data_IF_854974103153
#
_entry.id   IF_854974103153
#
_cell.length_a   1.000
_cell.length_b   1.000
_cell.length_c   1.000
_cell.angle_alpha   90.00
_cell.angle_beta   90.00
_cell.angle_gamma   90.00
#
_symmetry.space_group_name_H-M   'P 1'
#
loop_
_entity.id
_entity.type
_entity.pdbx_description
1 polymer ?
#
# COMPACT_ATOMS: atom_id res chain seq x y z
N UNK A 1 32.98 25.18 -0.06
CA UNK A 1 31.95 25.83 0.01
C UNK A 1 31.14 25.09 -1.64
N UNK A 2 30.28 24.29 -2.23
CA UNK A 2 30.17 24.24 -3.41
C UNK A 2 28.78 25.00 -3.93
N UNK A 3 29.03 25.54 -4.49
CA UNK A 3 28.24 26.49 -5.11
C UNK A 3 26.68 25.77 -5.40
N UNK A 4 26.55 24.52 -5.05
CA UNK A 4 25.69 23.63 -5.34
C UNK A 4 24.66 23.14 -4.46
N UNK A 5 25.19 23.45 -3.04
CA UNK A 5 24.32 22.67 -1.74
C UNK A 5 23.38 23.82 -1.64
N UNK A 6 22.35 23.15 -2.25
CA UNK A 6 20.81 24.73 -2.08
C UNK A 6 20.36 23.09 -1.56
N UNK A 7 20.22 23.46 0.25
CA UNK A 7 19.43 22.34 0.78
C UNK A 7 18.30 22.29 0.05
N UNK A 8 18.01 20.86 -0.74
CA UNK A 8 16.67 20.49 -0.79
C UNK A 8 16.09 20.38 0.37
N UNK A 9 15.12 21.63 0.61
CA UNK A 9 14.09 22.12 1.54
C UNK A 9 13.18 20.48 1.66
N UNK A 10 13.46 20.02 2.73
CA UNK A 10 11.98 18.66 2.73
C UNK A 10 10.96 19.17 2.72
N UNK A 11 10.44 19.21 1.80
CA UNK A 11 8.77 19.75 1.78
C UNK A 11 7.98 18.78 2.64
N UNK A 12 7.80 19.18 3.96
CA UNK A 12 7.05 18.43 4.55
C UNK A 12 5.80 18.96 3.89
N UNK A 13 4.34 17.97 3.97
CA UNK A 13 3.33 17.88 3.66
C UNK A 13 2.65 19.34 4.06
N UNK A 14 2.40 19.82 3.45
CA UNK A 14 1.66 21.15 4.10
C UNK A 14 0.18 21.15 3.99
N UNK A 15 -0.41 20.28 3.89
CA UNK A 15 -1.72 18.90 4.15
C UNK A 15 -1.64 17.78 5.03
N UNK A 16 -3.21 17.80 5.80
CA UNK A 16 -3.04 16.28 6.43
C UNK A 16 -2.81 15.35 5.29
N UNK A 17 -2.59 13.95 5.85
CA UNK A 17 -2.33 12.69 5.03
C UNK A 17 -3.94 12.67 5.28
N UNK A 18 -4.61 11.93 4.15
CA UNK A 18 -6.14 11.58 4.07
C UNK A 18 -5.65 10.31 3.49
N UNK A 19 -7.04 9.17 4.24
CA UNK A 19 -6.64 7.64 4.01
C UNK A 19 -8.28 7.51 3.87
N UNK A 20 -8.38 6.12 3.08
CA UNK A 20 -9.79 5.66 2.57
C UNK A 20 -9.22 4.21 3.07
N UNK A 21 -9.89 3.46 4.27
CA UNK A 21 -10.22 2.03 4.23
C UNK A 21 -11.24 1.51 4.51
N UNK A 22 -11.44 -0.04 4.19
CA UNK A 22 -12.57 -0.37 4.41
C UNK A 22 -13.10 -1.06 6.31
N UNK A 23 -13.84 -0.87 6.57
CA UNK A 23 -14.98 -0.73 7.79
C UNK A 23 -14.43 -2.17 8.11
N UNK A 24 -14.36 -3.05 7.54
CA UNK A 24 -14.08 -4.82 8.34
C UNK A 24 -12.92 -5.06 8.37
N UNK A 25 -11.53 -4.55 8.40
CA UNK A 25 -10.52 -5.41 8.37
C UNK A 25 -10.42 -6.69 8.73
N UNK A 26 -9.38 -7.66 8.07
CA UNK A 26 -8.98 -8.71 8.48
C UNK A 26 -9.06 -8.57 10.08
N UNK A 27 -9.84 -10.06 10.73
CA UNK A 27 -9.40 -10.03 12.49
C UNK A 27 -7.88 -9.77 12.42
N UNK A 28 -7.45 -9.26 13.62
CA UNK A 28 -6.23 -9.09 14.19
C UNK A 28 -5.08 -7.97 13.32
N UNK A 29 -5.74 -7.32 12.13
CA UNK A 29 -5.14 -6.46 11.46
C UNK A 29 -5.32 -5.43 12.41
N UNK A 30 -3.90 -4.34 12.51
CA UNK A 30 -3.97 -3.19 12.74
C UNK A 30 -4.26 -2.04 11.68
N UNK A 31 -4.98 -1.19 11.56
CA UNK A 31 -5.59 0.08 10.55
C UNK A 31 -4.89 0.86 11.38
N UNK A 32 -4.63 1.66 12.20
CA UNK A 32 -4.00 2.74 12.52
C UNK A 32 -2.64 3.38 12.49
N UNK A 33 -2.27 3.39 11.24
CA UNK A 33 -1.29 4.11 11.06
C UNK A 33 -1.00 5.28 11.56
N UNK A 34 -0.40 5.52 12.78
CA UNK A 34 -0.17 6.72 13.47
C UNK A 34 0.38 8.04 12.75
N UNK A 35 0.36 8.33 11.68
CA UNK A 35 0.93 9.69 11.98
C UNK A 35 0.02 10.66 12.41
N UNK A 36 0.58 11.96 13.24
CA UNK A 36 -0.28 12.97 13.69
C UNK A 36 -1.20 13.43 12.50
N UNK A 37 -2.29 14.05 12.78
CA UNK A 37 -3.44 14.85 11.78
C UNK A 37 -3.67 14.00 10.63
N UNK A 38 -3.92 12.34 10.66
CA UNK A 38 -4.52 12.17 9.37
C UNK A 38 -5.79 12.00 9.31
N UNK A 39 -6.40 12.16 8.49
CA UNK A 39 -8.27 12.13 8.17
C UNK A 39 -8.22 10.78 7.63
N UNK A 40 -8.95 10.05 8.35
CA UNK A 40 -9.72 8.96 7.99
C UNK A 40 -10.87 8.80 7.71
N UNK A 41 -11.58 7.95 6.86
CA UNK A 41 -12.79 7.29 5.98
C UNK A 41 -12.77 6.24 5.62
N UNK A 42 -13.88 5.32 6.53
CA UNK A 42 -14.31 4.35 6.38
C UNK A 42 -15.70 3.80 5.48
N UNK A 43 -15.45 2.86 4.27
CA UNK A 43 -16.16 2.62 3.42
C UNK A 43 -16.36 1.38 3.49
N UNK A 44 -17.82 0.67 3.47
CA UNK A 44 -17.70 -0.79 3.62
C UNK A 44 -17.14 -1.77 2.70
N UNK A 45 -16.79 -1.08 1.38
CA UNK A 45 -15.89 -1.74 0.61
C UNK A 45 -14.73 -0.89 -0.48
N UNK A 46 -13.88 -1.07 -0.70
CA UNK A 46 -12.88 -0.37 -1.24
C UNK A 46 -13.24 -0.94 -2.82
N UNK A 47 -13.78 -0.54 -3.52
CA UNK A 47 -14.07 0.01 -4.87
C UNK A 47 -13.37 0.61 -5.39
N UNK A 48 -13.57 0.40 -6.95
CA UNK A 48 -12.63 1.52 -7.82
C UNK A 48 -14.09 2.55 -7.87
N UNK A 49 -14.81 2.64 -7.57
CA UNK A 49 -15.76 4.03 -8.10
C UNK A 49 -15.71 4.75 -5.92
N UNK A 50 -15.54 3.99 -5.04
CA UNK A 50 -14.95 4.32 -3.96
C UNK A 50 -14.01 5.13 -3.66
N UNK A 51 -12.71 4.46 -4.25
CA UNK A 51 -11.36 5.26 -4.37
C UNK A 51 -11.74 6.42 -5.11
N UNK A 52 -12.67 6.02 -6.24
CA UNK A 52 -12.07 7.56 -7.10
C UNK A 52 -12.99 9.22 -6.44
N UNK A 53 -14.19 8.58 -6.18
CA UNK A 53 -15.04 9.67 -5.48
C UNK A 53 -14.46 9.80 -4.11
N UNK A 54 -13.87 9.46 -3.35
CA UNK A 54 -13.04 9.47 -1.86
C UNK A 54 -11.64 10.94 -2.41
N UNK A 55 -10.88 10.34 -4.11
CA UNK A 55 -9.38 11.02 -4.46
C UNK A 55 -9.99 12.42 -4.66
N UNK A 56 -11.19 12.04 -5.47
CA UNK A 56 -11.64 13.94 -6.54
C UNK A 56 -12.22 14.55 -5.20
N UNK A 57 -12.73 14.15 -4.18
CA UNK A 57 -13.09 14.92 -2.81
C UNK A 57 -12.26 15.48 -2.30
N UNK A 58 -11.32 14.61 -2.12
CA UNK A 58 -10.23 15.19 -1.39
C UNK A 58 -9.13 16.14 -1.84
N UNK A 59 -9.19 16.10 -3.04
CA UNK A 59 -8.24 17.17 -3.75
C UNK A 59 -8.92 18.49 -3.99
N UNK A 60 -9.88 18.68 -3.83
CA UNK A 60 -11.34 19.35 -3.86
C UNK A 60 -11.25 20.45 -2.71
N UNK A 61 -11.43 19.61 -1.35
CA UNK A 61 -11.13 19.67 -0.19
C UNK A 61 -9.34 20.81 0.48
N UNK A 62 -8.61 19.85 0.07
CA UNK A 62 -7.47 20.47 -0.16
C UNK A 62 -7.03 22.22 -0.73
N UNK A 63 -8.04 21.85 -1.84
CA UNK A 63 -8.09 23.18 -2.48
C UNK A 63 -8.69 24.17 -1.87
N UNK A 64 -10.02 23.74 -1.46
CA UNK A 64 -10.48 24.56 -0.16
C UNK A 64 -9.54 25.34 0.96
N UNK A 65 -9.13 24.32 1.32
CA UNK A 65 -8.16 24.78 2.83
C UNK A 65 -7.62 25.84 2.45
N UNK A 66 -6.64 25.25 1.21
CA UNK A 66 -5.58 26.08 0.37
C UNK A 66 -5.44 26.14 -0.76
N UNK A 67 -6.22 27.55 -1.19
CA UNK A 67 -6.53 28.28 -3.26
C UNK A 67 -4.86 28.69 -3.58
N UNK A 68 -4.04 28.49 -2.80
CA UNK A 68 -2.64 28.59 -3.49
C UNK A 68 -2.08 27.21 -3.32
N UNK A 69 -2.45 26.02 -3.15
CA UNK A 69 -2.05 24.64 -3.28
C UNK A 69 -2.39 24.45 -4.96
N UNK A 70 -1.20 23.69 -5.62
CA UNK A 70 -1.61 23.17 -7.00
C UNK A 70 -2.18 22.29 -6.94
N UNK A 71 -3.63 22.03 -7.68
CA UNK A 71 -4.51 20.91 -7.79
C UNK A 71 -3.52 19.84 -8.25
N UNK A 72 -3.16 18.51 -6.99
CA UNK A 72 -3.12 17.45 -7.09
C UNK A 72 -2.88 16.70 -6.30
N UNK A 73 -1.93 15.76 -6.65
CA UNK A 73 -1.13 14.41 -5.35
C UNK A 73 0.21 14.97 -5.56
N UNK A 74 1.10 14.50 -4.18
CA UNK A 74 2.64 14.41 -4.50
C UNK A 74 2.87 12.84 -4.28
N UNK A 75 1.79 12.78 -3.76
CA UNK A 75 2.58 11.00 -2.65
C UNK A 75 1.04 10.04 -3.12
N UNK A 76 0.79 9.08 -3.41
CA UNK A 76 -0.29 8.05 -2.99
C UNK A 76 0.33 6.95 -2.61
N UNK A 77 -0.44 6.01 -1.57
CA UNK A 77 0.41 4.97 -1.11
C UNK A 77 -0.73 4.18 -1.18
N UNK A 78 -0.70 2.74 -1.35
CA UNK A 78 -1.78 1.86 -1.21
C UNK A 78 -1.18 0.66 -0.82
N UNK A 79 -1.77 0.62 0.36
CA UNK A 79 -1.33 -0.66 1.35
C UNK A 79 -2.03 -1.87 1.42
N UNK A 80 -1.62 -2.54 0.93
CA UNK A 80 -3.21 -3.91 0.78
C UNK A 80 -3.20 -4.67 2.73
N UNK A 81 -4.21 -4.65 2.67
CA UNK A 81 -4.68 -5.85 4.29
C UNK A 81 -4.65 -7.00 4.02
N UNK A 82 -4.73 -7.60 3.39
CA UNK A 82 -4.51 -9.16 2.87
C UNK A 82 -3.92 -9.35 0.90
N UNK A 83 -2.88 -10.41 1.29
CA UNK A 83 -2.86 -11.21 -0.31
C UNK A 83 -2.73 -12.18 -0.18
N UNK A 84 -3.51 -12.80 -1.58
CA UNK A 84 -3.50 -13.96 -1.79
C UNK A 84 -2.26 -14.92 -1.82
N UNK A 85 -2.33 -16.28 -1.54
CA UNK A 85 -1.09 -17.39 -1.80
C UNK A 85 -1.38 -17.79 -2.95
N UNK A 86 -0.12 -18.53 -3.49
CA UNK A 86 -0.31 -19.55 -4.65
C UNK A 86 -1.37 -20.36 -4.45
N UNK A 87 -1.95 -21.09 -4.99
CA UNK A 87 -2.87 -22.34 -4.84
C UNK A 87 -2.18 -23.42 -4.38
N UNK A 88 -2.64 -23.92 -3.50
CA UNK A 88 -2.26 -25.45 -3.30
C UNK A 88 -1.22 -25.23 -2.34
N UNK A 89 -0.53 -23.93 -2.18
CA UNK A 89 0.89 -23.33 -1.24
C UNK A 89 0.87 -24.10 -0.10
N UNK A 90 -0.28 -23.92 0.42
CA UNK A 90 -0.85 -24.36 2.19
C UNK A 90 -1.85 -25.11 2.24
N UNK A 91 -1.87 -25.98 3.10
CA UNK A 91 -2.82 -27.27 3.56
C UNK A 91 -3.99 -26.08 3.70
N UNK A 92 -5.52 -26.62 3.36
CA UNK A 92 -6.65 -26.23 3.45
C UNK A 92 -7.15 -25.72 4.71
N UNK A 93 -6.47 -26.85 5.85
CA UNK A 93 -6.77 -26.28 7.58
C UNK A 93 -6.04 -25.28 8.22
N UNK A 94 -4.84 -25.00 7.14
CA UNK A 94 -4.06 -23.94 7.98
C UNK A 94 -4.27 -22.53 8.41
N UNK A 95 -4.41 -22.35 9.57
CA UNK A 95 -4.62 -21.39 10.29
C UNK A 95 -3.65 -19.99 10.18
N UNK A 96 -2.86 -20.08 10.69
CA UNK A 96 -1.58 -19.13 10.92
C UNK A 96 -0.20 -19.35 9.88
N UNK A 97 0.64 -18.79 9.19
CA UNK A 97 1.82 -18.85 8.84
C UNK A 97 2.47 -18.18 9.94
N UNK A 98 3.85 -18.34 9.59
CA UNK A 98 4.74 -17.67 10.36
C UNK A 98 5.32 -16.85 8.90
N UNK A 99 5.37 -15.63 9.40
CA UNK A 99 5.47 -14.53 8.13
C UNK A 99 7.32 -14.01 9.04
N UNK A 100 8.78 -13.86 7.88
CA UNK A 100 9.68 -13.53 8.55
C UNK A 100 9.66 -11.78 8.52
N UNK A 101 10.14 -10.81 9.62
CA UNK A 101 9.58 -9.37 9.45
C UNK A 101 11.05 -9.15 9.78
N UNK A 102 11.95 -8.06 9.35
CA UNK A 102 13.35 -7.88 10.00
C UNK A 102 14.18 -9.12 10.62
N UNK A 103 14.39 -9.07 12.00
CA UNK A 103 15.31 -10.15 12.32
C UNK A 103 13.45 -11.19 13.74
N UNK A 104 12.68 -10.85 13.10
CA UNK A 104 11.48 -11.49 13.89
C UNK A 104 11.15 -12.14 13.20
N UNK A 105 10.20 -13.75 13.43
CA UNK A 105 8.93 -14.26 13.08
C UNK A 105 7.70 -14.01 13.57
N UNK A 106 6.60 -13.56 13.26
CA UNK A 106 5.45 -13.52 13.55
C UNK A 106 3.88 -14.25 12.80
N UNK A 107 3.49 -14.85 13.83
CA UNK A 107 2.50 -15.83 13.20
C UNK A 107 1.07 -14.79 12.92
N UNK A 108 1.03 -14.94 11.56
CA UNK A 108 -0.09 -14.38 10.74
C UNK A 108 -1.22 -14.68 10.26
N UNK A 109 -2.75 -14.60 10.59
CA UNK A 109 -3.73 -15.45 10.72
C UNK A 109 -4.02 -15.50 9.42
N UNK A 110 -4.82 -16.61 8.79
CA UNK A 110 -5.00 -17.19 7.29
C UNK A 110 -6.70 -17.25 7.32
N UNK A 111 -6.73 -16.36 6.24
CA UNK A 111 -8.28 -16.29 5.97
C UNK A 111 -8.60 -17.33 4.75
N UNK A 112 -9.69 -18.04 4.66
CA UNK A 112 -9.92 -18.69 3.38
C UNK A 112 -11.07 -18.33 2.82
N UNK A 113 -11.00 -18.22 1.79
CA UNK A 113 -12.06 -17.11 0.90
C UNK A 113 -12.27 -17.98 -0.94
N UNK A 114 -13.70 -17.94 -0.92
CA UNK A 114 -13.42 -19.09 -2.73
C UNK A 114 -12.41 -19.50 -2.90
N UNK A 115 -12.42 -20.96 -2.44
CA UNK A 115 -11.33 -22.21 -2.26
C UNK A 115 -9.71 -21.31 -2.19
N UNK A 116 -9.40 -19.97 -1.60
CA UNK A 116 -8.42 -19.25 -1.99
C UNK A 116 -7.64 -19.43 -0.56
N UNK A 117 -6.49 -19.11 -0.61
CA UNK A 117 -5.79 -18.46 1.13
C UNK A 117 -5.40 -17.17 1.04
N UNK A 118 -6.06 -16.48 2.25
CA UNK A 118 -5.48 -14.79 2.04
C UNK A 118 -4.71 -14.99 3.53
N UNK A 119 -3.54 -14.49 3.74
CA UNK A 119 -2.88 -13.93 4.87
C UNK A 119 -2.76 -12.32 5.16
N UNK A 120 -3.66 -12.20 6.09
CA UNK A 120 -3.80 -10.51 6.48
C UNK A 120 -2.63 -10.04 7.07
N UNK A 121 -2.48 -8.69 6.86
CA UNK A 121 -1.51 -7.53 7.39
C UNK A 121 -1.53 -6.40 7.22
N UNK A 122 -1.15 -5.00 7.69
CA UNK A 122 0.09 -5.40 9.08
C UNK A 122 -0.69 -6.05 10.49
N UNK A 123 -0.13 -6.46 11.00
CA UNK A 123 -0.59 -6.37 12.21
C UNK A 123 0.69 -5.89 13.54
N UNK A 124 0.39 -6.27 15.37
CA UNK A 124 0.72 -5.31 15.67
C UNK A 124 2.03 -5.44 16.10
N UNK A 125 3.53 -6.81 15.22
CA UNK A 125 4.52 -7.02 15.15
C UNK A 125 5.04 -7.01 14.01
N UNK A 126 4.33 -6.67 13.09
CA UNK A 126 4.50 -6.32 11.69
C UNK A 126 4.06 -4.97 10.62
N UNK A 127 4.75 -4.03 11.17
CA UNK A 127 3.95 -2.95 10.73
C UNK A 127 3.97 -2.23 9.03
N UNK A 128 4.37 -3.16 8.45
CA UNK A 128 4.43 -3.37 6.76
C UNK A 128 3.39 -4.26 6.18
N UNK A 129 2.62 -3.88 5.35
CA UNK A 129 1.54 -4.79 4.79
C UNK A 129 2.30 -5.53 3.64
N UNK A 130 1.69 -6.64 3.51
CA UNK A 130 2.22 -7.87 2.71
C UNK A 130 3.34 -7.13 1.14
N UNK A 131 2.48 -6.29 0.65
CA UNK A 131 2.92 -5.39 -0.76
C UNK A 131 2.13 -4.21 -0.49
N UNK A 132 2.99 -3.08 -0.72
CA UNK A 132 2.77 -1.62 -0.54
C UNK A 132 3.42 -0.84 -1.98
N UNK A 133 1.91 -0.14 -2.39
CA UNK A 133 2.17 0.76 -3.60
C UNK A 133 2.39 1.83 -3.54
N UNK A 134 3.78 2.74 -3.75
CA UNK A 134 4.16 3.86 -3.30
C UNK A 134 3.74 4.59 -5.08
N UNK A 135 2.66 5.45 -5.47
CA UNK A 135 2.63 6.50 -6.81
C UNK A 135 3.57 7.79 -6.16
N UNK A 136 4.49 8.15 -6.55
CA UNK A 136 4.81 9.70 -6.47
C UNK A 136 5.08 10.16 -7.95
N UNK A 137 4.72 11.54 -7.98
CA UNK A 137 4.10 12.68 -8.60
C UNK A 137 5.82 13.31 -8.84
N UNK A 138 6.34 13.40 -10.20
CA UNK A 138 7.50 14.52 -10.05
C UNK A 138 7.59 15.06 -10.88
N UNK A 139 8.07 16.33 -11.55
CA UNK A 139 7.81 16.89 -12.35
C UNK A 139 7.72 16.42 -13.84
N UNK A 140 6.79 15.85 -14.95
CA UNK A 140 6.81 15.48 -16.19
C UNK A 140 6.75 14.18 -15.77
N UNK A 141 6.55 13.22 -14.73
CA UNK A 141 6.39 11.53 -14.85
C UNK A 141 5.71 11.39 -13.61
N UNK A 142 5.20 10.28 -13.83
CA UNK A 142 4.52 9.37 -12.30
C UNK A 142 5.44 8.20 -12.55
N UNK A 143 5.86 7.59 -10.60
CA UNK A 143 6.73 6.86 -10.51
C UNK A 143 5.90 5.83 -9.55
N UNK A 144 5.85 4.81 -10.05
CA UNK A 144 6.10 3.38 -9.37
C UNK A 144 6.97 2.55 -8.45
N UNK A 145 6.20 2.62 -7.11
CA UNK A 145 7.33 1.88 -6.53
C UNK A 145 6.60 0.87 -5.94
N UNK A 146 7.25 -0.87 -6.06
CA UNK A 146 5.96 -1.74 -5.41
C UNK A 146 7.30 -2.42 -4.89
N UNK A 147 6.82 -2.02 -3.05
CA UNK A 147 7.48 -2.98 -1.60
C UNK A 147 6.53 -4.05 -1.47
N UNK A 148 7.59 -4.92 -1.63
CA UNK A 148 7.24 -6.96 -0.92
C UNK A 148 8.03 -6.74 0.25
N UNK A 149 7.40 -6.85 1.31
CA UNK A 149 7.76 -7.14 2.58
C UNK A 149 7.60 -8.40 3.26
N UNK A 150 7.24 -9.06 3.14
CA UNK A 150 7.06 -10.60 2.90
C UNK A 150 7.64 -11.83 2.01
N UNK A 151 8.38 -12.92 2.80
CA UNK A 151 9.34 -14.09 2.05
C UNK A 151 8.10 -15.06 0.48
N UNK A 152 7.01 -14.93 1.11
CA UNK A 152 6.52 -15.65 0.04
C UNK A 152 5.95 -15.29 -1.24
N UNK A 153 6.20 -13.38 -1.33
CA UNK A 153 6.57 -12.99 -2.31
C UNK A 153 7.72 -12.27 -3.13
N UNK A 154 8.55 -12.08 -2.40
CA UNK A 154 9.65 -12.06 -2.56
C UNK A 154 10.55 -12.62 -3.60
N UNK A 155 11.37 -12.24 -4.54
CA UNK A 155 12.27 -13.06 -5.57
C UNK A 155 12.40 -14.65 -4.76
N UNK A 156 12.18 -15.42 -5.99
CA UNK A 156 12.38 -17.00 -5.46
C UNK A 156 11.61 -17.60 -4.57
N UNK A 157 10.30 -16.73 -3.98
CA UNK A 157 9.42 -17.19 -3.22
C UNK A 157 8.26 -17.90 -4.24
N UNK A 158 7.32 -18.77 -3.56
CA UNK A 158 6.38 -19.21 -4.30
C UNK A 158 5.12 -18.46 -4.96
N UNK A 159 4.98 -16.96 -4.40
CA UNK A 159 4.43 -16.22 -4.76
C UNK A 159 4.63 -15.06 -5.57
N UNK A 160 5.77 -15.25 -6.43
CA UNK A 160 6.85 -13.98 -6.62
C UNK A 160 6.08 -13.91 -8.02
N UNK A 161 5.26 -15.11 -9.05
CA UNK A 161 5.20 -15.03 -10.25
C UNK A 161 3.76 -14.54 -10.41
N UNK A 162 2.91 -13.98 -9.07
CA UNK A 162 1.90 -13.04 -9.56
C UNK A 162 2.47 -11.55 -9.59
N UNK A 163 3.51 -11.40 -8.94
CA UNK A 163 4.36 -10.10 -8.76
C UNK A 163 4.77 -10.07 -10.04
N UNK A 164 5.59 -10.57 -10.79
CA UNK A 164 6.31 -10.07 -11.92
C UNK A 164 4.79 -10.38 -13.23
N UNK A 165 4.05 -10.96 -12.95
CA UNK A 165 2.99 -10.43 -13.57
C UNK A 165 2.39 -8.85 -13.71
N UNK A 166 2.05 -8.78 -13.05
CA UNK A 166 1.52 -7.68 -12.37
C UNK A 166 2.51 -6.29 -13.06
N UNK A 167 3.64 -6.52 -12.88
CA UNK A 167 4.73 -5.54 -13.37
C UNK A 167 4.70 -6.19 -14.87
N UNK A 168 4.92 -7.23 -15.42
CA UNK A 168 4.45 -6.92 -16.69
C UNK A 168 3.09 -6.53 -17.23
N UNK A 169 1.96 -6.59 -16.83
CA UNK A 169 0.71 -5.66 -17.33
C UNK A 169 1.20 -4.58 -17.40
N UNK A 170 2.39 -3.80 -15.78
CA UNK A 170 2.12 -2.73 -16.22
C UNK A 170 3.36 -1.58 -17.04
N UNK A 171 4.15 -2.57 -17.69
CA UNK A 171 5.58 -2.96 -18.54
C UNK A 171 4.29 -2.49 -20.22
N UNK A 172 3.57 -3.20 -19.85
CA UNK A 172 2.94 -3.85 -21.43
C UNK A 172 1.42 -2.47 -21.31
N UNK A 173 1.33 -2.02 -20.43
CA UNK A 173 0.56 -0.91 -20.57
C UNK A 173 1.62 0.49 -20.44
N UNK A 174 2.57 0.47 -20.55
CA UNK A 174 3.21 1.32 -21.34
C UNK A 174 4.25 2.41 -20.08
N UNK A 175 4.28 1.59 -19.14
CA UNK A 175 5.41 2.02 -18.02
C UNK A 175 6.88 1.41 -18.08
N UNK A 176 7.68 1.74 -18.19
CA UNK A 176 9.12 1.52 -18.10
C UNK A 176 10.50 1.32 -16.77
N UNK A 177 10.98 0.89 -16.52
CA UNK A 177 12.01 0.45 -15.64
C UNK A 177 12.48 1.57 -15.34
N UNK A 178 12.88 2.01 -14.39
CA UNK A 178 14.58 3.55 -14.28
C UNK A 178 15.99 2.93 -13.24
#
# INVERSE_FOLDING_TARGET
MNEFDIPIDETFPTSSQRTIRAASPPEGMLTDFVSAGNVFEQVDELSHDSVYEWFVRSLDEDRAENPLLRPGWDEIWIRYSMARTPDGYFPSDIRTIPVHYRSSTAEHPVIHRDESVWIAGPMANTLNAPIEIQLIRTPGRVAVGVYICWNIWMPDGAGYGFVESGVSELLAAGWAFR
#
